data_IF_389945251930
#
_entry.id   IF_389945251930
#
_cell.length_a   1.000
_cell.length_b   1.000
_cell.length_c   1.000
_cell.angle_alpha   90.00
_cell.angle_beta   90.00
_cell.angle_gamma   90.00
#
_symmetry.space_group_name_H-M   'P 1'
#
loop_
_entity.id
_entity.type
_entity.pdbx_description
1 polymer ?
#
# COMPACT_ATOMS: atom_id res chain seq x y z
N UNK A 1 16.43 26.35 49.06
CA UNK A 1 14.99 25.53 49.59
C UNK A 1 14.05 26.35 49.03
N UNK A 2 12.47 26.14 49.00
CA UNK A 2 11.44 27.05 48.39
C UNK A 2 11.62 27.95 49.11
N UNK A 3 11.07 29.34 48.19
CA UNK A 3 10.75 30.67 48.61
C UNK A 3 11.46 32.12 48.10
N UNK A 4 11.31 33.14 48.39
CA UNK A 4 12.76 34.06 47.64
C UNK A 4 13.85 34.30 48.11
N UNK A 5 14.48 34.06 46.58
CA UNK A 5 16.16 34.88 47.43
C UNK A 5 16.51 35.68 46.30
N UNK A 6 17.30 36.08 47.31
CA UNK A 6 18.21 37.61 46.65
C UNK A 6 19.65 37.08 46.58
N UNK A 7 19.86 37.18 45.42
CA UNK A 7 21.65 36.94 44.54
C UNK A 7 22.18 38.14 44.18
N UNK A 8 23.55 37.90 44.19
CA UNK A 8 24.21 38.53 43.45
C UNK A 8 25.48 38.32 42.91
N UNK A 9 26.07 38.74 41.95
CA UNK A 9 27.39 37.92 41.82
C UNK A 9 28.24 38.63 42.40
N UNK A 10 29.60 37.89 42.28
CA UNK A 10 31.04 38.76 42.83
C UNK A 10 32.08 38.32 41.73
N UNK A 11 32.98 39.34 41.49
CA UNK A 11 34.05 39.19 41.05
C UNK A 11 35.41 39.24 41.70
N UNK A 12 36.52 38.94 41.27
CA UNK A 12 38.11 39.42 41.90
C UNK A 12 38.98 39.12 40.51
N UNK A 13 39.55 39.80 40.63
CA UNK A 13 41.23 39.97 39.36
C UNK A 13 42.08 38.91 40.63
N UNK A 14 42.80 37.79 39.91
CA UNK A 14 43.74 37.58 40.74
C UNK A 14 43.67 37.61 42.08
N UNK A 15 44.68 37.84 43.01
CA UNK A 15 44.50 37.50 44.31
C UNK A 15 43.93 39.13 44.82
N UNK A 16 43.34 39.61 44.32
CA UNK A 16 42.89 40.73 44.94
C UNK A 16 41.22 40.89 45.40
N UNK A 17 40.78 41.80 45.96
CA UNK A 17 39.08 41.74 46.79
C UNK A 17 37.74 41.27 45.84
N UNK A 18 36.86 40.68 46.87
CA UNK A 18 35.68 40.43 46.08
C UNK A 18 34.85 41.73 45.49
N UNK A 19 34.53 42.00 44.41
CA UNK A 19 33.37 43.22 44.09
C UNK A 19 32.65 42.56 43.91
N UNK A 20 31.32 42.72 44.54
CA UNK A 20 30.00 42.18 43.89
C UNK A 20 29.22 43.34 43.61
N UNK A 21 27.79 42.54 42.27
CA UNK A 21 27.47 43.19 41.50
C UNK A 21 25.98 43.81 41.75
N UNK A 22 25.42 44.34 41.93
CA UNK A 22 24.05 44.84 41.73
C UNK A 22 23.56 44.83 40.41
N UNK A 23 22.53 45.20 40.09
CA UNK A 23 21.37 44.87 38.97
C UNK A 23 21.64 46.62 38.08
N UNK A 24 22.32 47.50 38.50
CA UNK A 24 22.81 48.44 38.11
C UNK A 24 24.12 48.73 38.17
N UNK A 25 25.02 47.37 38.38
CA UNK A 25 26.68 47.27 37.89
C UNK A 25 27.55 47.02 39.61
N UNK A 26 28.37 47.21 39.32
CA UNK A 26 29.56 47.52 40.36
C UNK A 26 30.34 49.00 40.62
N UNK A 27 30.28 50.27 40.24
CA UNK A 27 30.60 51.26 40.79
C UNK A 27 30.47 51.98 41.61
N UNK A 28 29.97 51.16 43.07
CA UNK A 28 29.88 51.93 44.15
C UNK A 28 29.98 50.70 45.30
N UNK A 29 29.82 51.02 46.71
CA UNK A 29 29.35 50.35 47.65
C UNK A 29 27.96 49.19 47.97
N UNK A 30 28.06 47.86 47.95
CA UNK A 30 26.83 46.91 47.39
C UNK A 30 25.43 47.49 48.19
N UNK A 31 24.34 48.03 47.23
CA UNK A 31 22.96 47.58 47.62
C UNK A 31 22.29 46.48 47.78
N UNK A 32 21.90 46.33 48.79
CA UNK A 32 21.02 44.98 49.63
C UNK A 32 19.33 45.57 48.50
N UNK A 33 18.91 47.08 47.94
CA UNK A 33 18.18 46.75 47.99
C UNK A 33 17.65 46.91 46.03
N UNK A 34 18.73 46.30 45.68
CA UNK A 34 19.08 46.39 43.79
C UNK A 34 19.83 44.75 44.01
N UNK A 35 19.55 43.82 44.56
CA UNK A 35 20.11 42.31 44.32
C UNK A 35 19.16 41.78 43.09
N UNK A 36 19.32 40.90 42.61
CA UNK A 36 18.42 40.08 41.66
C UNK A 36 17.75 39.21 42.46
N UNK A 37 16.54 39.48 42.31
CA UNK A 37 15.24 38.24 42.67
C UNK A 37 14.95 37.12 42.09
N UNK A 38 15.29 36.11 43.28
CA UNK A 38 15.31 34.01 42.22
C UNK A 38 13.89 33.80 43.01
N UNK A 39 12.99 33.42 42.55
CA UNK A 39 11.64 32.58 42.93
C UNK A 39 12.25 30.96 43.11
N UNK A 40 11.96 30.70 44.12
CA UNK A 40 12.50 29.12 44.20
C UNK A 40 10.74 28.62 44.47
N UNK A 41 10.17 27.88 43.30
CA UNK A 41 9.01 27.01 43.54
C UNK A 41 8.84 25.82 43.75
N UNK A 42 7.98 25.39 44.62
CA UNK A 42 7.58 24.28 44.66
C UNK A 42 7.92 23.51 42.75
N UNK A 43 8.77 21.60 43.32
CA UNK A 43 8.36 21.18 42.06
C UNK A 43 6.60 20.81 42.03
N UNK A 44 6.76 21.14 40.84
CA UNK A 44 5.05 20.96 40.54
C UNK A 44 4.78 19.05 40.79
N UNK A 45 3.53 18.87 41.30
CA UNK A 45 3.27 17.58 41.31
C UNK A 45 3.44 16.75 40.18
N UNK A 46 4.18 15.44 40.35
CA UNK A 46 4.47 14.05 39.53
C UNK A 46 2.91 14.07 39.02
N UNK A 47 1.96 14.58 38.87
CA UNK A 47 0.52 14.23 38.46
C UNK A 47 -0.23 15.11 37.30
N UNK A 48 -0.77 15.34 36.32
CA UNK A 48 -1.29 15.87 35.28
C UNK A 48 -2.62 16.66 36.44
N UNK A 49 -2.73 18.39 35.87
CA UNK A 49 -3.47 18.75 36.89
C UNK A 49 -5.16 18.90 36.23
N UNK A 50 -5.40 18.33 35.23
CA UNK A 50 -6.45 18.13 34.21
C UNK A 50 -6.32 16.84 32.91
N UNK A 51 -7.20 16.40 32.51
CA UNK A 51 -7.27 15.32 31.09
C UNK A 51 -8.91 14.83 31.45
N UNK A 52 -8.93 14.50 29.60
CA UNK A 52 -10.45 14.07 29.40
C UNK A 52 -9.89 13.37 27.82
N UNK A 53 -10.85 12.67 27.77
CA UNK A 53 -11.60 11.89 26.28
C UNK A 53 -12.43 12.69 25.74
N UNK A 54 -11.88 13.61 24.61
CA UNK A 54 -11.69 14.76 23.85
C UNK A 54 -13.17 14.57 22.72
N UNK A 55 -12.93 13.29 21.84
CA UNK A 55 -13.69 13.18 20.73
C UNK A 55 -13.53 11.88 19.77
N UNK A 56 -13.75 10.77 19.66
CA UNK A 56 -15.21 10.82 19.79
C UNK A 56 -16.00 10.38 21.24
N UNK A 57 -17.01 10.32 21.89
CA UNK A 57 -17.66 9.70 22.86
C UNK A 57 -18.24 8.27 22.47
N UNK A 58 -18.01 8.24 21.41
CA UNK A 58 -18.91 7.06 20.65
C UNK A 58 -18.78 6.86 19.03
N UNK A 59 -18.39 5.80 18.56
CA UNK A 59 -18.37 4.75 17.55
C UNK A 59 -18.66 3.61 16.72
N UNK A 60 -18.73 3.25 15.54
CA UNK A 60 -19.15 2.11 14.83
C UNK A 60 -17.91 1.78 14.03
N UNK A 61 -17.38 0.83 13.71
CA UNK A 61 -16.19 0.62 12.73
C UNK A 61 -16.37 -1.20 12.72
N UNK A 62 -16.02 -1.45 11.44
CA UNK A 62 -15.87 -2.73 10.75
C UNK A 62 -14.53 -2.89 11.77
N UNK A 63 -14.34 -4.46 11.74
CA UNK A 63 -13.34 -5.23 12.43
C UNK A 63 -12.35 -4.71 11.41
N UNK A 64 -10.94 -4.51 11.69
CA UNK A 64 -9.91 -4.35 11.16
C UNK A 64 -9.79 -2.37 10.41
N UNK A 65 -10.74 -2.36 10.92
CA UNK A 65 -10.54 -0.88 10.45
C UNK A 65 -10.17 -0.39 11.28
N UNK A 66 -9.03 0.90 11.83
CA UNK A 66 -9.04 1.80 12.80
C UNK A 66 -9.66 3.20 12.84
N UNK A 67 -9.80 3.39 14.20
CA UNK A 67 -10.67 4.12 14.97
C UNK A 67 -9.96 5.42 15.75
N UNK A 68 -9.60 6.92 15.21
CA UNK A 68 -8.47 7.75 15.95
C UNK A 68 -9.92 7.95 16.85
N UNK A 69 -9.19 8.24 17.83
CA UNK A 69 -9.60 9.22 19.16
C UNK A 69 -8.56 10.22 20.02
N UNK A 70 -9.02 11.37 20.12
CA UNK A 70 -8.41 12.28 20.92
C UNK A 70 -8.69 12.50 22.23
N UNK A 71 -7.54 12.99 22.75
CA UNK A 71 -7.77 13.05 24.27
C UNK A 71 -6.98 14.27 24.65
N UNK A 72 -7.12 15.63 25.72
CA UNK A 72 -6.24 16.43 26.34
C UNK A 72 -5.99 16.22 27.35
N UNK A 73 -4.51 17.23 27.45
CA UNK A 73 -4.38 16.99 28.78
C UNK A 73 -3.62 18.33 29.35
N UNK A 74 -3.96 18.87 30.00
CA UNK A 74 -3.78 20.26 31.27
C UNK A 74 -2.33 19.83 32.25
N UNK A 75 -1.31 20.74 32.19
CA UNK A 75 -0.42 20.92 33.30
C UNK A 75 -0.13 22.33 33.59
N UNK A 76 -0.12 22.92 34.28
CA UNK A 76 0.11 23.97 34.41
C UNK A 76 1.94 24.41 34.11
N UNK A 77 2.35 25.53 33.74
CA UNK A 77 3.69 25.66 33.16
C UNK A 77 4.20 24.96 32.07
N UNK A 78 3.62 23.71 31.79
CA UNK A 78 4.06 22.87 30.89
C UNK A 78 3.38 22.76 29.48
N UNK A 79 1.74 22.12 29.80
CA UNK A 79 1.02 22.35 28.46
C UNK A 79 0.37 23.63 27.68
N UNK A 80 0.73 24.44 28.99
CA UNK A 80 -0.03 26.05 28.03
C UNK A 80 1.19 26.53 27.45
N UNK A 81 2.19 26.09 26.95
CA UNK A 81 3.28 26.16 26.34
C UNK A 81 3.10 25.89 24.39
N UNK A 82 3.41 26.50 23.75
CA UNK A 82 3.60 26.03 22.28
C UNK A 82 4.59 24.68 22.00
N UNK A 83 3.88 23.74 21.56
CA UNK A 83 4.83 22.77 21.38
C UNK A 83 4.80 21.40 22.24
N UNK A 84 5.39 20.34 21.88
CA UNK A 84 4.70 18.99 22.60
C UNK A 84 5.43 19.18 23.93
N UNK A 85 4.69 19.10 25.29
CA UNK A 85 5.44 18.23 26.31
C UNK A 85 5.99 17.09 26.18
N UNK A 86 7.54 17.44 26.42
CA UNK A 86 8.29 15.94 26.20
C UNK A 86 8.25 15.63 27.79
N UNK A 87 7.95 15.62 28.65
CA UNK A 87 7.50 14.88 30.36
C UNK A 87 6.22 14.70 30.12
N UNK A 88 4.85 14.89 29.52
CA UNK A 88 3.76 13.83 29.28
C UNK A 88 3.38 13.04 28.56
N UNK A 89 2.96 12.31 29.19
CA UNK A 89 2.60 10.74 28.92
C UNK A 89 1.50 10.32 28.58
N UNK A 90 0.81 10.41 27.06
CA UNK A 90 -0.77 9.98 27.14
C UNK A 90 -0.79 8.31 26.70
N UNK A 91 -1.62 7.63 26.74
CA UNK A 91 -2.05 6.61 26.60
C UNK A 91 -3.52 6.55 26.39
N UNK A 92 -4.15 5.81 25.00
CA UNK A 92 -5.28 5.05 24.52
C UNK A 92 -5.76 3.99 24.97
N UNK A 93 -6.36 3.92 25.95
CA UNK A 93 -7.04 2.08 26.22
C UNK A 93 -8.46 1.71 26.02
N UNK A 94 -8.69 0.42 25.44
CA UNK A 94 -9.74 -0.09 25.30
C UNK A 94 -10.18 -1.46 26.62
N UNK A 95 -11.02 -1.93 26.70
CA UNK A 95 -11.71 -3.16 27.19
C UNK A 95 -13.25 -3.41 26.30
N UNK A 96 -13.80 -4.60 27.06
CA UNK A 96 -14.96 -4.96 26.76
C UNK A 96 -15.97 -3.82 27.44
N UNK A 97 -17.13 -3.40 26.32
CA UNK A 97 -18.04 -2.70 27.02
C UNK A 97 -18.42 -2.60 28.25
N UNK A 98 -18.77 -1.80 29.20
CA UNK A 98 -19.05 -2.41 30.92
C UNK A 98 -18.10 -2.73 31.76
N UNK A 99 -16.73 -2.53 31.48
CA UNK A 99 -15.79 -2.76 32.32
C UNK A 99 -15.05 -1.25 32.88
N UNK A 100 -14.52 -1.29 33.80
CA UNK A 100 -13.78 -0.32 34.18
C UNK A 100 -12.64 0.15 34.61
N UNK A 101 -11.95 1.23 33.16
CA UNK A 101 -10.85 1.42 32.55
C UNK A 101 -9.91 1.43 33.74
N UNK A 102 -9.94 2.40 34.44
CA UNK A 102 -9.20 2.51 36.24
C UNK A 102 -8.44 1.59 36.58
N UNK A 103 -9.33 0.49 36.94
CA UNK A 103 -9.58 -0.50 37.97
C UNK A 103 -9.27 -1.95 37.34
N UNK A 104 -10.18 -2.36 36.36
CA UNK A 104 -9.62 -3.44 35.81
C UNK A 104 -8.63 -3.62 34.99
N UNK A 105 -7.28 -4.85 35.01
CA UNK A 105 -6.76 -5.50 34.25
C UNK A 105 -6.73 -6.11 32.85
N UNK A 106 -8.19 -5.99 32.68
CA UNK A 106 -8.40 -6.48 31.22
C UNK A 106 -8.03 -5.76 30.17
N UNK A 107 -7.93 -4.46 30.23
CA UNK A 107 -8.15 -3.21 29.75
C UNK A 107 -6.27 -3.22 28.85
N UNK A 108 -6.60 -2.90 27.38
CA UNK A 108 -5.14 -3.01 27.05
C UNK A 108 -5.11 -1.32 26.68
N UNK A 109 -3.23 -0.80 27.16
CA UNK A 109 -3.05 0.91 27.20
C UNK A 109 -2.14 0.72 25.65
N UNK A 110 -2.23 1.80 24.58
CA UNK A 110 -1.50 2.11 23.95
C UNK A 110 -0.83 3.69 23.91
N UNK A 111 0.77 3.66 23.88
CA UNK A 111 1.07 5.13 23.48
C UNK A 111 0.17 5.83 22.45
N UNK A 112 -0.28 7.24 22.66
CA UNK A 112 -0.73 8.02 21.80
C UNK A 112 0.21 8.88 21.59
N UNK A 113 0.20 9.76 20.54
CA UNK A 113 1.21 10.63 19.97
C UNK A 113 0.64 12.38 20.13
N UNK A 114 1.53 13.36 20.16
CA UNK A 114 0.62 14.61 20.47
C UNK A 114 0.40 15.09 19.07
N UNK A 115 -0.65 15.41 19.10
CA UNK A 115 -1.10 15.99 17.83
C UNK A 115 -1.36 17.75 17.66
N UNK A 116 -1.43 18.44 18.27
CA UNK A 116 -1.38 19.62 18.52
C UNK A 116 -1.57 20.26 19.74
N UNK A 117 -1.09 21.58 19.90
CA UNK A 117 -1.64 22.68 20.92
C UNK A 117 -3.22 22.80 20.69
N UNK A 118 -3.91 23.35 22.02
CA UNK A 118 -5.16 22.92 22.00
C UNK A 118 -5.70 23.72 23.03
N UNK A 119 -5.68 25.70 22.55
CA UNK A 119 -5.77 26.43 23.75
C UNK A 119 -4.36 26.13 24.79
N UNK A 120 -4.54 25.85 26.07
CA UNK A 120 -3.71 25.74 27.74
C UNK A 120 -3.72 24.24 27.52
N UNK A 121 -3.88 23.29 26.41
CA UNK A 121 -3.46 21.68 26.83
C UNK A 121 -3.25 21.32 25.59
N UNK A 122 -2.16 20.23 25.53
CA UNK A 122 -1.95 19.55 24.75
C UNK A 122 -3.36 18.38 24.47
N UNK A 123 -3.11 18.39 23.09
CA UNK A 123 -4.11 16.87 22.47
C UNK A 123 -3.22 15.90 21.72
N UNK A 124 -3.71 14.93 22.19
CA UNK A 124 -2.89 13.72 22.04
C UNK A 124 -3.97 12.95 21.01
N UNK A 125 -3.32 12.15 19.99
CA UNK A 125 -4.19 11.01 18.66
C UNK A 125 -3.61 9.68 19.42
N UNK A 126 -4.48 8.51 19.05
CA UNK A 126 -4.31 7.30 19.01
C UNK A 126 -5.13 6.80 18.16
N UNK A 127 -5.09 5.68 17.81
CA UNK A 127 -5.35 4.76 17.01
C UNK A 127 -6.26 3.23 17.91
N UNK A 128 -7.49 3.45 17.50
CA UNK A 128 -8.24 1.52 18.17
C UNK A 128 -8.16 0.92 17.06
N UNK A 129 -8.09 -0.33 17.12
CA UNK A 129 -8.42 -1.63 15.84
C UNK A 129 -8.50 -2.79 17.04
N UNK A 130 -9.71 -2.95 17.89
CA UNK A 130 -9.88 -3.97 18.48
C UNK A 130 -10.93 -5.35 17.98
N UNK A 131 -11.24 -6.20 18.24
CA UNK A 131 -11.61 -7.48 17.26
C UNK A 131 -13.37 -6.96 17.84
N UNK A 132 -14.43 -7.83 16.91
CA UNK A 132 -15.63 -7.43 17.28
C UNK A 132 -16.25 -7.67 18.66
N UNK A 133 -17.53 -6.76 18.48
CA UNK A 133 -18.09 -6.68 20.00
C UNK A 133 -18.17 -4.87 20.21
N UNK A 134 -18.47 -5.17 21.68
CA UNK A 134 -19.18 -3.83 22.21
C UNK A 134 -17.77 -3.48 23.01
N UNK A 135 -17.34 -2.65 22.99
CA UNK A 135 -15.91 -1.72 23.63
C UNK A 135 -16.15 -0.25 24.38
N UNK A 136 -15.86 -0.73 25.64
CA UNK A 136 -15.52 0.68 25.80
C UNK A 136 -13.79 1.41 25.53
N UNK A 137 -13.69 2.41 25.57
CA UNK A 137 -12.51 3.47 25.69
C UNK A 137 -12.06 4.56 26.67
N UNK A 138 -11.05 5.31 26.65
CA UNK A 138 -10.85 6.35 27.90
C UNK A 138 -9.09 6.40 27.10
N UNK A 139 -8.97 7.84 28.30
CA UNK A 139 -7.74 8.37 27.92
C UNK A 139 -6.91 7.90 29.69
N UNK A 140 -5.26 7.92 29.26
CA UNK A 140 -4.62 8.50 30.53
C UNK A 140 -3.40 8.97 30.43
N UNK A 141 -2.96 10.07 31.34
CA UNK A 141 -2.40 10.86 31.25
C UNK A 141 -1.08 10.53 32.49
N UNK A 142 0.23 10.72 32.41
CA UNK A 142 1.31 10.92 33.52
C UNK A 142 1.95 11.94 33.36
N UNK A 143 3.36 12.87 34.15
CA UNK A 143 3.80 13.48 34.27
C UNK A 143 5.06 13.08 34.78
N UNK A 144 6.27 13.04 34.41
CA UNK A 144 7.66 12.66 34.70
C UNK A 144 7.67 11.55 35.56
N UNK A 145 6.66 10.27 34.21
CA UNK A 145 6.41 9.02 34.71
C UNK A 145 6.04 8.61 36.40
N UNK A 146 5.27 9.33 36.64
CA UNK A 146 4.39 9.65 38.06
C UNK A 146 2.81 8.66 37.81
N UNK A 147 2.27 8.84 39.05
CA UNK A 147 0.98 8.12 38.65
C UNK A 147 -0.01 8.42 37.78
N UNK A 148 -0.77 7.64 37.08
CA UNK A 148 -1.59 7.59 36.25
C UNK A 148 -3.02 8.98 36.19
N UNK A 149 -3.12 9.91 35.42
CA UNK A 149 -4.55 10.19 35.73
C UNK A 149 -5.57 9.44 34.59
N UNK A 150 -6.27 9.14 35.25
CA UNK A 150 -7.57 8.47 33.79
C UNK A 150 -8.92 9.26 33.81
N UNK A 151 -9.06 9.57 32.31
CA UNK A 151 -10.07 10.62 32.03
C UNK A 151 -10.68 10.03 31.19
N UNK A 152 -12.08 10.31 31.63
CA UNK A 152 -13.31 9.99 30.29
C UNK A 152 -13.78 11.34 29.95
N UNK A 153 -15.10 10.85 29.48
CA UNK A 153 -15.68 12.20 28.66
C UNK A 153 -16.11 14.11 29.24
N UNK A 154 -16.28 13.84 30.34
CA UNK A 154 -16.54 15.30 31.48
C UNK A 154 -15.32 15.19 32.08
N UNK A 155 -13.99 14.68 31.73
CA UNK A 155 -12.61 15.09 32.17
C UNK A 155 -12.69 14.68 33.75
N UNK A 156 -11.32 14.93 34.14
CA UNK A 156 -10.89 13.92 35.38
C UNK A 156 -11.06 14.85 36.66
N UNK A 157 -12.04 15.82 37.01
CA UNK A 157 -12.05 16.83 38.28
C UNK A 157 -13.04 15.95 39.03
N UNK A 158 -13.97 15.12 38.59
CA UNK A 158 -14.63 14.47 39.46
C UNK A 158 -14.55 12.61 39.53
N UNK A 159 -13.17 12.74 39.20
CA UNK A 159 -12.77 11.49 39.59
C UNK A 159 -13.35 10.63 37.82
N UNK A 160 -12.41 9.29 38.04
CA UNK A 160 -13.01 8.71 37.02
C UNK A 160 -14.51 8.53 36.92
N UNK A 161 -15.14 8.07 36.04
CA UNK A 161 -16.69 7.39 35.85
C UNK A 161 -16.61 6.64 34.52
N UNK A 162 -16.82 4.99 34.96
CA UNK A 162 -17.25 4.18 33.96
C UNK A 162 -18.36 4.36 32.91
N UNK A 163 -19.36 5.26 33.51
CA UNK A 163 -20.65 5.48 32.82
C UNK A 163 -20.13 6.59 31.64
N UNK A 164 -18.98 7.51 31.72
CA UNK A 164 -19.00 8.63 30.87
C UNK A 164 -17.61 8.26 29.97
N UNK A 165 -16.68 6.89 29.67
CA UNK A 165 -16.33 6.12 28.98
C UNK A 165 -16.87 6.04 27.35
N UNK A 166 -15.97 6.26 26.70
CA UNK A 166 -16.09 6.44 25.26
C UNK A 166 -16.75 4.71 24.58
N UNK A 167 -17.64 5.09 23.63
CA UNK A 167 -18.23 3.61 23.85
C UNK A 167 -17.81 3.16 21.93
N UNK A 168 -17.18 2.30 21.40
CA UNK A 168 -17.25 1.55 20.37
C UNK A 168 -17.67 0.69 19.81
N UNK A 169 -18.46 0.24 19.14
CA UNK A 169 -18.94 -0.59 18.26
C UNK A 169 -18.64 -1.68 17.71
N UNK A 170 -17.40 -2.56 17.22
CA UNK A 170 -17.15 -3.09 16.29
C UNK A 170 -17.67 -4.44 15.61
N UNK A 171 -18.69 -4.26 14.13
CA UNK A 171 -19.26 -4.73 13.69
C UNK A 171 -18.31 -6.22 13.16
N UNK A 172 -18.75 -7.03 12.84
CA UNK A 172 -18.24 -7.95 11.76
C UNK A 172 -18.50 -7.23 10.34
N UNK A 173 -17.02 -7.89 9.24
CA UNK A 173 -17.14 -7.11 7.62
C UNK A 173 -18.73 -8.12 7.21
N UNK A 174 -19.32 -7.24 6.77
CA UNK A 174 -20.34 -7.59 5.54
C UNK A 174 -19.95 -8.52 4.71
N UNK A 175 -20.89 -9.56 4.11
CA UNK A 175 -20.08 -10.03 2.91
C UNK A 175 -20.06 -9.35 2.01
N UNK A 176 -18.71 -9.90 0.83
CA UNK A 176 -18.10 -8.99 0.40
C UNK A 176 -18.42 -9.68 -1.20
N UNK A 177 -18.01 -9.01 -2.02
CA UNK A 177 -17.86 -9.39 -3.75
C UNK A 177 -16.82 -9.19 -3.98
N UNK A 178 -15.94 -10.91 -5.05
CA UNK A 178 -14.95 -10.73 -4.88
C UNK A 178 -14.85 -11.14 -6.99
N UNK A 179 -13.98 -10.71 -7.79
CA UNK A 179 -14.07 -11.15 -9.01
C UNK A 179 -12.33 -11.08 -9.55
N UNK A 180 -12.00 -11.95 -10.27
CA UNK A 180 -10.85 -12.08 -10.55
C UNK A 180 -10.78 -10.84 -12.34
N UNK A 181 -9.80 -10.42 -12.83
CA UNK A 181 -9.84 -9.93 -13.77
C UNK A 181 -9.02 -11.14 -14.76
N UNK A 182 -9.53 -11.26 -16.20
CA UNK A 182 -9.31 -12.09 -16.69
C UNK A 182 -7.70 -11.72 -17.49
N UNK A 183 -7.81 -13.12 -17.56
CA UNK A 183 -5.39 -12.85 -18.11
C UNK A 183 -5.63 -12.58 -19.67
N UNK A 184 -5.11 -11.33 -20.06
CA UNK A 184 -4.69 -11.00 -21.03
C UNK A 184 -4.46 -12.35 -22.41
N UNK A 185 -3.73 -13.08 -21.28
CA UNK A 185 -2.78 -14.49 -22.24
C UNK A 185 -2.82 -15.26 -21.29
N UNK A 186 -4.01 -16.63 -21.38
CA UNK A 186 -4.19 -17.79 -20.55
C UNK A 186 -2.73 -18.73 -20.94
N UNK A 187 -2.00 -18.53 -21.88
CA UNK A 187 -0.91 -18.70 -21.89
C UNK A 187 0.21 -17.90 -22.29
N UNK A 188 1.04 -18.79 -20.89
CA UNK A 188 2.55 -17.81 -20.86
C UNK A 188 3.62 -18.69 -20.72
N UNK A 189 4.91 -18.17 -20.59
CA UNK A 189 6.46 -18.28 -20.05
C UNK A 189 6.52 -18.84 -19.18
N UNK A 190 7.03 -19.73 -18.17
CA UNK A 190 6.88 -20.56 -17.24
C UNK A 190 7.80 -19.27 -16.38
N UNK A 191 8.87 -18.84 -16.74
CA UNK A 191 9.73 -17.81 -15.90
C UNK A 191 9.80 -16.61 -16.25
N UNK A 192 8.18 -15.90 -16.85
CA UNK A 192 8.08 -14.99 -17.52
C UNK A 192 6.74 -14.08 -15.72
N UNK A 193 7.32 -12.89 -15.56
CA UNK A 193 6.33 -12.45 -14.81
C UNK A 193 4.81 -12.10 -15.40
N UNK A 194 3.55 -12.88 -14.71
CA UNK A 194 2.37 -12.79 -15.59
C UNK A 194 1.45 -11.66 -14.80
N UNK A 195 0.80 -11.17 -14.77
CA UNK A 195 -0.30 -9.64 -14.27
C UNK A 195 -1.29 -10.62 -13.57
N UNK A 196 -1.52 -11.08 -12.28
CA UNK A 196 -2.93 -11.59 -11.58
C UNK A 196 -3.22 -10.50 -10.69
N UNK A 197 -4.79 -10.09 -11.28
CA UNK A 197 -5.14 -8.95 -10.59
C UNK A 197 -6.67 -9.43 -10.21
N UNK A 198 -7.48 -9.18 -9.20
CA UNK A 198 -8.75 -9.33 -8.40
C UNK A 198 -9.73 -7.95 -8.15
N UNK A 199 -10.93 -8.47 -7.97
CA UNK A 199 -11.65 -6.89 -7.72
C UNK A 199 -12.03 -7.07 -6.52
N UNK A 200 -12.43 -6.18 -5.58
CA UNK A 200 -13.13 -6.63 -3.93
C UNK A 200 -14.00 -4.89 -3.85
N UNK A 201 -15.11 -5.71 -3.27
CA UNK A 201 -16.10 -4.51 -2.99
C UNK A 201 -16.87 -5.25 -1.49
N UNK A 202 -16.18 -4.42 -0.70
CA UNK A 202 -16.63 -4.57 0.66
C UNK A 202 -17.22 -3.27 1.66
N UNK A 203 -18.62 -3.38 1.42
CA UNK A 203 -19.26 -2.62 2.29
C UNK A 203 -18.91 -1.94 3.46
N UNK A 204 -18.22 -0.47 3.73
CA UNK A 204 -18.34 0.02 4.80
C UNK A 204 -16.40 0.06 4.80
N UNK A 205 -15.54 -0.27 3.83
CA UNK A 205 -14.42 -0.97 3.73
C UNK A 205 -13.84 -0.31 2.52
N UNK A 206 -14.68 -0.42 1.45
CA UNK A 206 -13.86 0.06 -0.12
C UNK A 206 -14.87 1.01 -0.53
N UNK A 207 -15.21 1.59 0.24
CA UNK A 207 -16.41 2.53 0.09
C UNK A 207 -15.75 4.53 -0.63
N UNK A 208 -14.36 4.55 0.13
CA UNK A 208 -13.83 5.46 -0.06
C UNK A 208 -12.47 5.00 -0.70
N UNK A 209 -11.95 6.60 -1.24
CA UNK A 209 -10.28 6.20 -2.21
C UNK A 209 -9.50 5.64 -0.72
N UNK A 210 -8.31 4.66 -2.08
CA UNK A 210 -7.66 4.00 -0.87
C UNK A 210 -7.32 2.49 -0.56
N UNK A 211 -6.85 1.58 0.06
CA UNK A 211 -6.74 -0.01 0.06
C UNK A 211 -7.96 -0.73 0.61
N UNK A 212 -8.51 0.37 1.38
CA UNK A 212 -9.66 -0.18 2.32
C UNK A 212 -8.87 -0.90 3.74
N UNK A 213 -9.33 -0.54 4.64
CA UNK A 213 -8.39 -0.87 6.14
C UNK A 213 -8.92 -2.31 6.30
N UNK A 214 -7.54 -3.01 6.46
CA UNK A 214 -8.19 -4.48 7.50
C UNK A 214 -8.30 -5.48 5.69
N UNK A 215 -8.04 -5.19 4.49
CA UNK A 215 -8.03 -6.07 3.51
C UNK A 215 -6.16 -6.76 3.36
N UNK A 216 -6.14 -7.72 3.39
CA UNK A 216 -5.34 -8.43 2.89
C UNK A 216 -5.45 -9.04 1.72
N UNK A 217 -4.54 -9.25 0.97
CA UNK A 217 -5.10 -10.16 -0.78
C UNK A 217 -3.88 -10.43 -0.92
N UNK A 218 -3.63 -12.56 -1.40
CA UNK A 218 -3.09 -13.07 -1.87
C UNK A 218 -3.21 -13.92 -2.81
N UNK A 219 -2.02 -14.42 -3.71
CA UNK A 219 -2.53 -14.99 -5.19
C UNK A 219 -1.64 -16.34 -4.69
N UNK A 220 -2.38 -17.42 -5.58
CA UNK A 220 -1.87 -18.90 -5.78
C UNK A 220 -1.88 -19.26 -7.10
N UNK A 221 -1.28 -20.31 -7.65
CA UNK A 221 -1.66 -21.14 -8.55
C UNK A 221 -1.61 -22.58 -7.77
N UNK A 222 -2.55 -23.16 -8.35
CA UNK A 222 -3.16 -24.74 -7.99
C UNK A 222 -3.15 -25.48 -9.30
N UNK A 223 -2.93 -26.68 -9.55
CA UNK A 223 -3.53 -27.51 -10.37
C UNK A 223 -4.87 -27.64 -11.13
N UNK A 224 -4.82 -27.28 -11.92
CA UNK A 224 -6.51 -27.39 -13.13
C UNK A 224 -7.39 -28.06 -12.68
N UNK A 225 -8.43 -27.29 -12.54
CA UNK A 225 -9.85 -27.84 -12.13
C UNK A 225 -9.99 -28.21 -10.31
N UNK A 226 -9.20 -27.95 -9.85
CA UNK A 226 -9.26 -28.00 -8.15
C UNK A 226 -9.47 -26.75 -7.15
N UNK A 227 -9.84 -27.06 -5.99
CA UNK A 227 -10.48 -26.01 -5.05
C UNK A 227 -9.36 -25.76 -4.49
N UNK A 228 -9.36 -24.49 -4.31
CA UNK A 228 -8.13 -22.91 -3.67
C UNK A 228 -8.11 -23.84 -2.32
N UNK A 229 -8.89 -24.23 -1.30
CA UNK A 229 -8.84 -24.87 -0.13
C UNK A 229 -7.54 -25.94 0.13
N UNK A 230 -6.88 -26.62 -0.79
CA UNK A 230 -5.99 -27.52 -0.73
C UNK A 230 -4.64 -26.45 -1.40
N UNK A 231 -4.38 -25.00 -1.93
CA UNK A 231 -3.34 -24.69 -2.44
C UNK A 231 -2.44 -24.41 -1.22
N UNK A 232 -0.96 -24.72 -1.73
CA UNK A 232 0.10 -23.89 -1.06
C UNK A 232 0.57 -22.55 -1.75
N UNK A 233 1.49 -21.98 -1.17
CA UNK A 233 2.33 -20.60 -1.88
C UNK A 233 1.97 -19.91 -2.26
N UNK A 234 0.99 -19.36 -1.67
CA UNK A 234 0.17 -18.04 -1.31
C UNK A 234 1.14 -16.67 -1.34
N UNK A 235 1.25 -15.94 -2.25
CA UNK A 235 1.61 -14.94 -1.72
C UNK A 235 1.15 -13.46 -2.29
N UNK A 236 1.72 -12.30 -1.14
CA UNK A 236 0.72 -10.85 -1.14
C UNK A 236 0.95 -10.75 -2.31
N UNK A 237 -0.16 -9.76 -2.58
CA UNK A 237 -0.89 -9.40 -3.87
C UNK A 237 -0.98 -7.62 -3.21
N UNK A 238 -0.63 -6.67 -3.82
CA UNK A 238 -0.84 -5.53 -3.30
C UNK A 238 -1.67 -4.83 -4.22
N UNK A 239 -2.44 -3.90 -3.18
CA UNK A 239 -3.07 -2.56 -4.09
C UNK A 239 -3.12 -2.25 -5.33
N UNK A 240 -3.79 -1.78 -6.07
CA UNK A 240 -3.25 -1.10 -7.89
C UNK A 240 -4.11 0.01 -8.12
N UNK A 241 -5.21 0.15 -7.39
CA UNK A 241 -5.90 1.32 -7.28
C UNK A 241 -7.35 1.11 -7.24
N UNK A 242 -8.14 2.19 -7.17
CA UNK A 242 -9.59 2.53 -7.05
C UNK A 242 -10.08 1.77 -8.65
N UNK A 243 -11.10 0.45 -8.63
CA UNK A 243 -11.96 0.40 -9.70
C UNK A 243 -13.05 0.92 -9.93
N UNK A 244 -13.31 1.20 -11.11
CA UNK A 244 -14.86 1.82 -11.12
C UNK A 244 -16.13 0.68 -11.52
N UNK A 245 -16.44 0.19 -10.57
CA UNK A 245 -17.95 -0.82 -10.76
C UNK A 245 -19.18 0.54 -11.18
N UNK A 246 -19.45 1.07 -12.27
CA UNK A 246 -20.61 1.78 -12.22
C UNK A 246 -21.01 2.64 -11.83
N UNK A 247 -20.04 3.53 -9.84
CA UNK A 247 -20.32 4.77 -9.60
C UNK A 247 -18.94 5.44 -8.65
N UNK A 248 -18.85 6.50 -7.98
CA UNK A 248 -17.70 6.91 -8.17
C UNK A 248 -16.50 6.52 -7.39
N UNK A 249 -16.53 4.92 -6.56
CA UNK A 249 -15.65 4.75 -5.62
C UNK A 249 -16.13 3.27 -5.00
N UNK A 250 -15.85 1.67 -5.39
CA UNK A 250 -16.47 0.91 -4.83
C UNK A 250 -15.62 -0.31 -4.89
N UNK A 251 -15.22 -1.00 -5.48
CA UNK A 251 -14.39 -1.43 -5.76
C UNK A 251 -12.78 -0.95 -5.87
N UNK A 252 -11.89 -1.62 -5.13
CA UNK A 252 -10.85 -2.02 -4.81
C UNK A 252 -10.05 -2.87 -5.55
N UNK A 253 -9.03 -2.37 -6.61
CA UNK A 253 -8.65 -2.99 -7.57
C UNK A 253 -6.80 -3.93 -6.93
N UNK A 254 -6.66 -5.48 -6.64
CA UNK A 254 -5.54 -5.82 -6.20
C UNK A 254 -4.73 -6.57 -6.87
N UNK A 255 -3.56 -6.46 -7.31
CA UNK A 255 -2.85 -7.78 -7.97
C UNK A 255 -1.40 -7.52 -7.60
N UNK A 256 -0.34 -8.45 -8.50
CA UNK A 256 0.75 -8.70 -8.58
C UNK A 256 1.37 -9.08 -10.10
N UNK A 257 2.45 -8.76 -9.82
CA UNK A 257 3.56 -9.54 -11.32
C UNK A 257 3.50 -10.92 -10.55
N UNK A 258 3.27 -12.13 -10.91
CA UNK A 258 3.75 -13.20 -10.10
C UNK A 258 4.39 -14.61 -11.50
N UNK A 259 5.14 -15.30 -11.01
CA UNK A 259 6.27 -16.18 -11.82
C UNK A 259 5.45 -17.96 -11.26
N UNK A 260 5.29 -18.23 -12.79
CA UNK A 260 4.36 -20.01 -12.35
C UNK A 260 5.85 -20.64 -11.58
N UNK A 261 5.20 -21.70 -10.66
CA UNK A 261 6.29 -22.87 -10.51
C UNK A 261 7.08 -23.29 -11.28
N UNK A 262 6.36 -23.98 -12.29
CA UNK A 262 6.94 -24.79 -13.61
C UNK A 262 6.59 -24.63 -15.10
N UNK A 263 6.49 -25.20 -15.95
CA UNK A 263 5.58 -25.27 -16.93
C UNK A 263 4.76 -26.44 -16.54
N UNK A 264 3.17 -25.87 -16.70
CA UNK A 264 2.15 -27.00 -16.46
C UNK A 264 0.44 -25.86 -16.87
N UNK A 265 -0.34 -26.82 -16.47
CA UNK A 265 -1.59 -26.33 -16.07
C UNK A 265 -2.03 -25.48 -14.97
N UNK A 266 -2.73 -24.64 -14.47
CA UNK A 266 -2.76 -23.93 -13.59
C UNK A 266 -4.24 -23.64 -13.37
N UNK A 267 -4.95 -23.60 -12.60
CA UNK A 267 -5.92 -22.82 -12.03
C UNK A 267 -4.98 -21.40 -11.12
N UNK A 268 -5.67 -19.93 -11.31
CA UNK A 268 -5.35 -19.16 -10.33
C UNK A 268 -6.24 -18.40 -9.87
N UNK A 269 -5.67 -18.24 -8.46
CA UNK A 269 -6.80 -17.58 -7.66
C UNK A 269 -6.38 -16.66 -6.55
N UNK A 270 -7.45 -15.60 -6.35
CA UNK A 270 -6.71 -14.50 -5.27
C UNK A 270 -7.88 -14.80 -4.12
N UNK A 271 -7.62 -14.49 -3.11
CA UNK A 271 -8.16 -14.75 -1.73
C UNK A 271 -8.16 -13.61 -1.25
N UNK A 272 -8.97 -12.37 -0.60
CA UNK A 272 -9.05 -11.81 0.33
C UNK A 272 -9.57 -11.94 1.49
N UNK A 273 -8.76 -11.47 2.22
CA UNK A 273 -8.74 -11.92 4.20
C UNK A 273 -9.28 -10.44 4.68
N UNK A 274 -10.57 -10.36 4.85
CA UNK A 274 -10.94 -9.24 4.87
C UNK A 274 -11.20 -8.86 7.00
N UNK A 275 -10.83 -7.83 7.58
CA UNK A 275 -10.63 -7.75 9.25
C UNK A 275 -9.51 -8.15 9.71
N UNK A 276 -9.55 -8.74 10.73
CA UNK A 276 -8.24 -8.78 11.71
C UNK A 276 -8.52 -9.70 13.17
N UNK A 277 -7.97 -10.73 13.03
CA UNK A 277 -7.77 -11.64 14.29
C UNK A 277 -8.79 -13.03 14.00
N UNK A 278 -9.51 -13.24 14.87
CA UNK A 278 -10.87 -14.49 14.33
C UNK A 278 -11.51 -13.76 14.03
N UNK A 279 -12.28 -12.59 13.41
CA UNK A 279 -12.98 -11.67 12.77
C UNK A 279 -12.77 -11.76 11.14
N UNK A 280 -12.05 -12.27 11.10
CA UNK A 280 -11.41 -12.36 9.60
C UNK A 280 -12.54 -13.24 8.77
N UNK A 281 -12.61 -12.52 7.45
CA UNK A 281 -13.30 -13.75 6.95
C UNK A 281 -12.25 -13.37 5.60
N UNK A 282 -12.60 -15.06 4.63
CA UNK A 282 -11.63 -14.94 3.13
C UNK A 282 -12.82 -14.94 2.17
N UNK A 283 -12.41 -14.94 1.16
CA UNK A 283 -13.30 -14.02 0.21
C UNK A 283 -12.13 -14.98 -1.01
N UNK A 284 -12.65 -15.91 -1.90
CA UNK A 284 -11.93 -16.29 -3.17
C UNK A 284 -12.69 -15.79 -4.45
N UNK A 285 -11.79 -14.78 -5.18
CA UNK A 285 -12.06 -14.67 -6.49
C UNK A 285 -12.45 -15.61 -7.60
N UNK A 286 -12.90 -15.82 -8.04
CA UNK A 286 -12.86 -16.46 -9.32
C UNK A 286 -13.92 -15.65 -10.83
N UNK A 287 -13.76 -16.08 -11.93
CA UNK A 287 -13.63 -14.97 -12.96
C UNK A 287 -15.97 -14.85 -12.74
N UNK A 288 -16.80 -15.20 -12.08
CA UNK A 288 -17.91 -14.92 -12.15
C UNK A 288 -18.55 -13.49 -10.99
N UNK A 289 -17.68 -13.64 -10.19
CA UNK A 289 -18.06 -12.44 -8.82
C UNK A 289 -18.76 -13.47 -7.56
N UNK A 290 -19.00 -14.49 -7.94
CA UNK A 290 -19.29 -15.27 -6.93
C UNK A 290 -19.05 -14.90 -5.51
N UNK A 291 -19.26 -15.47 -4.20
CA UNK A 291 -19.08 -15.43 -3.06
C UNK A 291 -18.42 -17.29 -2.75
N UNK A 292 -18.81 -18.20 -3.90
CA UNK A 292 -18.01 -19.59 -4.13
C UNK A 292 -17.37 -18.92 -5.01
N UNK A 293 -15.92 -19.97 -4.69
CA UNK A 293 -15.02 -20.52 -6.07
C UNK A 293 -15.69 -21.49 -6.71
N UNK A 294 -15.64 -21.54 -7.88
CA UNK A 294 -15.71 -22.74 -8.40
C UNK A 294 -14.80 -23.02 -9.60
N UNK A 295 -14.11 -24.04 -9.32
CA UNK A 295 -13.36 -24.72 -10.27
C UNK A 295 -13.16 -24.48 -11.98
N UNK A 296 -14.47 -24.46 -12.32
CA UNK A 296 -15.08 -24.56 -13.31
C UNK A 296 -14.59 -22.80 -14.24
N UNK A 297 -14.99 -22.18 -12.92
CA UNK A 297 -14.75 -20.08 -13.54
C UNK A 297 -13.63 -19.94 -12.63
N UNK A 298 -12.82 -21.18 -12.97
CA UNK A 298 -11.62 -20.43 -12.70
C UNK A 298 -10.79 -19.32 -13.69
N UNK A 299 -9.61 -18.90 -13.50
CA UNK A 299 -8.97 -18.25 -14.46
C UNK A 299 -7.68 -19.20 -14.76
N UNK A 300 -7.44 -19.57 -15.92
CA UNK A 300 -6.84 -21.06 -15.93
C UNK A 300 -5.79 -19.95 -16.74
N UNK A 301 -4.66 -20.47 -16.62
CA UNK A 301 -3.02 -20.68 -17.47
C UNK A 301 -2.26 -21.64 -17.52
N UNK A 302 -1.67 -21.51 -18.71
CA UNK A 302 -1.28 -23.02 -19.29
C UNK A 302 0.31 -22.48 -19.24
N UNK A 303 1.14 -22.80 -18.91
CA UNK A 303 2.36 -22.72 -19.03
C UNK A 303 3.45 -23.15 -20.12
N UNK A 304 4.48 -22.57 -20.97
CA UNK A 304 5.76 -23.56 -21.11
C UNK A 304 7.09 -23.33 -21.24
N UNK A 305 7.95 -23.77 -21.26
CA UNK A 305 9.27 -23.30 -21.27
C UNK A 305 9.22 -22.64 -22.25
N UNK A 306 10.04 -21.64 -22.15
CA UNK A 306 10.34 -20.66 -23.53
C UNK A 306 11.26 -21.27 -24.11
N UNK A 307 11.15 -21.61 -25.98
CA UNK A 307 11.33 -22.18 -27.10
C UNK A 307 13.31 -21.60 -26.88
N UNK A 308 14.16 -22.42 -27.35
CA UNK A 308 15.60 -22.08 -28.23
C UNK A 308 14.90 -22.42 -29.45
N UNK A 309 15.86 -22.10 -30.13
CA UNK A 309 15.66 -22.05 -32.15
C UNK A 309 15.73 -23.27 -32.62
N UNK A 310 16.34 -24.15 -31.53
CA UNK A 310 15.72 -25.60 -32.33
C UNK A 310 14.81 -26.32 -32.08
N UNK A 311 14.00 -25.69 -30.70
CA UNK A 311 12.24 -26.72 -30.14
C UNK A 311 11.78 -25.04 -30.69
N UNK A 312 11.77 -24.02 -31.03
CA UNK A 312 10.74 -23.22 -31.91
C UNK A 312 10.16 -23.28 -32.35
N UNK A 313 8.94 -22.95 -32.12
CA UNK A 313 7.99 -23.00 -33.32
C UNK A 313 7.80 -21.89 -34.28
N UNK A 314 8.28 -20.64 -33.60
CA UNK A 314 8.00 -19.52 -34.32
C UNK A 314 9.49 -19.43 -34.97
N UNK A 315 9.76 -19.30 -36.25
CA UNK A 315 11.08 -19.51 -36.73
C UNK A 315 12.44 -18.41 -36.88
N UNK A 316 11.35 -16.81 -37.36
CA UNK A 316 11.62 -15.42 -37.20
C UNK A 316 10.85 -14.80 -36.95
N UNK A 317 10.83 -13.65 -35.45
CA UNK A 317 9.93 -12.79 -35.25
C UNK A 317 10.76 -11.64 -35.42
N UNK A 318 10.24 -10.36 -35.27
CA UNK A 318 10.29 -8.96 -35.26
C UNK A 318 9.17 -8.02 -34.75
N UNK A 319 9.77 -6.78 -33.97
CA UNK A 319 9.28 -5.47 -33.94
C UNK A 319 9.41 -5.02 -35.57
N UNK A 320 8.55 -4.67 -36.47
CA UNK A 320 8.92 -4.54 -37.49
C UNK A 320 8.90 -2.76 -37.73
N UNK A 321 7.58 -2.12 -37.40
CA UNK A 321 7.74 -0.42 -36.96
C UNK A 321 6.61 -0.10 -36.15
N UNK A 322 7.39 0.97 -35.74
CA UNK A 322 8.45 1.66 -35.79
C UNK A 322 9.25 0.93 -34.65
N UNK A 323 10.53 1.33 -34.85
CA UNK A 323 10.95 0.82 -34.00
C UNK A 323 11.55 2.11 -32.55
N UNK A 324 10.84 3.20 -32.63
CA UNK A 324 10.73 3.62 -31.65
C UNK A 324 9.44 4.86 -31.79
N UNK A 325 8.71 5.34 -30.90
CA UNK A 325 7.88 5.87 -29.86
C UNK A 325 7.39 6.78 -29.53
N UNK A 326 6.98 7.70 -29.65
CA UNK A 326 6.78 8.47 -28.71
C UNK A 326 4.98 8.99 -28.20
N UNK A 327 4.83 9.15 -26.67
CA UNK A 327 2.94 9.09 -26.93
C UNK A 327 2.97 10.39 -24.94
N UNK A 328 2.25 11.03 -25.12
CA UNK A 328 1.26 11.40 -23.82
C UNK A 328 0.61 10.20 -22.57
N UNK A 329 0.93 10.89 -21.64
CA UNK A 329 0.37 9.66 -20.03
C UNK A 329 -1.23 9.64 -20.45
N UNK A 330 -0.95 8.35 -20.40
CA UNK A 330 -3.02 7.92 -20.83
C UNK A 330 -3.35 8.08 -21.78
N UNK A 331 -2.48 8.21 -22.93
CA UNK A 331 -2.84 8.24 -24.61
C UNK A 331 -2.58 6.98 -25.03
N UNK A 332 -3.30 6.85 -26.16
CA UNK A 332 -2.98 5.63 -26.84
C UNK A 332 -1.93 6.10 -28.09
N UNK A 333 -0.91 4.83 -28.09
CA UNK A 333 -0.01 4.79 -29.14
C UNK A 333 -0.37 4.73 -30.22
N UNK A 334 0.48 5.32 -31.49
CA UNK A 334 0.23 4.44 -32.91
C UNK A 334 0.35 3.36 -32.85
N UNK A 335 -0.18 2.69 -34.13
CA UNK A 335 -0.15 1.62 -34.24
C UNK A 335 1.20 0.75 -34.54
N UNK A 336 1.76 0.01 -33.69
CA UNK A 336 3.15 -0.75 -33.51
C UNK A 336 3.01 -2.26 -34.12
N UNK A 337 3.75 -2.49 -35.03
CA UNK A 337 3.69 -3.47 -35.98
C UNK A 337 5.10 -4.70 -35.85
N UNK A 338 4.55 -5.59 -35.61
CA UNK A 338 5.45 -6.65 -35.58
C UNK A 338 5.31 -7.93 -36.94
N UNK A 339 6.19 -8.21 -37.27
CA UNK A 339 5.81 -9.94 -38.29
C UNK A 339 6.54 -11.30 -37.75
N UNK A 340 6.03 -12.12 -38.26
CA UNK A 340 6.37 -13.47 -37.62
C UNK A 340 6.87 -14.44 -39.06
N UNK A 341 7.92 -15.31 -38.61
CA UNK A 341 7.55 -16.45 -39.68
C UNK A 341 7.06 -17.43 -38.75
N UNK A 342 6.38 -18.64 -39.76
CA UNK A 342 6.16 -19.57 -39.20
C UNK A 342 6.30 -20.75 -40.48
N UNK A 343 7.02 -21.48 -40.56
CA UNK A 343 7.10 -22.69 -41.87
C UNK A 343 6.08 -23.03 -41.86
N UNK A 344 4.97 -23.51 -42.67
CA UNK A 344 3.87 -23.96 -43.09
C UNK A 344 2.69 -23.77 -42.58
N UNK A 345 2.79 -21.92 -42.35
CA UNK A 345 1.92 -21.63 -41.38
C UNK A 345 1.61 -20.17 -41.69
N UNK A 346 2.80 -19.20 -41.62
CA UNK A 346 2.81 -17.56 -42.52
C UNK A 346 3.48 -17.75 -43.66
N UNK A 347 3.66 -19.03 -44.60
CA UNK A 347 4.96 -18.63 -45.74
C UNK A 347 3.29 -19.16 -46.71
N UNK A 348 1.95 -18.65 -46.30
CA UNK A 348 1.01 -18.55 -47.25
C UNK A 348 -0.04 -17.46 -47.29
N UNK A 349 -0.99 -16.70 -48.19
CA UNK A 349 -1.62 -15.71 -47.91
C UNK A 349 -2.84 -15.67 -47.18
N UNK A 350 -2.86 -15.17 -46.35
CA UNK A 350 -3.89 -14.75 -45.45
C UNK A 350 -3.14 -15.05 -43.69
N UNK A 351 -3.87 -14.51 -43.22
CA UNK A 351 -4.87 -15.20 -41.52
C UNK A 351 -4.10 -16.35 -41.57
N UNK A 352 -3.27 -16.84 -40.44
CA UNK A 352 -3.43 -18.22 -39.69
C UNK A 352 -4.19 -18.08 -38.34
N UNK A 353 -5.12 -18.30 -37.67
CA UNK A 353 -6.24 -18.19 -36.34
C UNK A 353 -4.83 -18.82 -35.26
N UNK A 354 -3.96 -19.81 -35.59
CA UNK A 354 -3.48 -20.64 -34.76
C UNK A 354 -2.46 -19.49 -34.28
N UNK A 355 -1.78 -18.46 -34.51
CA UNK A 355 -0.60 -17.86 -34.40
C UNK A 355 -1.47 -16.62 -33.37
N UNK A 356 -0.69 -17.25 -32.32
CA UNK A 356 -1.00 -15.78 -30.87
C UNK A 356 0.25 -14.58 -31.20
N UNK A 357 -0.51 -13.49 -31.20
CA UNK A 357 0.35 -12.71 -31.21
C UNK A 357 -0.16 -11.23 -29.75
N UNK A 358 1.08 -10.96 -29.55
CA UNK A 358 0.87 -10.00 -28.14
C UNK A 358 1.82 -8.88 -28.56
N UNK A 359 1.47 -7.93 -28.56
CA UNK A 359 2.10 -6.87 -27.93
C UNK A 359 2.46 -6.30 -26.60
N UNK A 360 3.36 -6.37 -26.25
CA UNK A 360 3.99 -5.91 -24.62
C UNK A 360 4.67 -4.46 -24.87
N UNK A 361 4.70 -3.94 -23.29
CA UNK A 361 5.53 -2.98 -22.81
C UNK A 361 5.91 -2.69 -21.11
N UNK A 362 6.75 -2.42 -21.18
CA UNK A 362 7.54 -2.46 -19.38
C UNK A 362 8.51 -1.15 -19.42
N UNK A 363 9.29 -1.22 -18.11
CA UNK A 363 9.73 0.12 -18.28
C UNK A 363 11.30 0.37 -18.69
N UNK A 364 11.69 1.28 -19.26
CA UNK A 364 13.24 1.23 -20.29
C UNK A 364 13.98 0.61 -19.65
N UNK A 365 14.55 0.07 -18.76
CA UNK A 365 15.65 -0.55 -18.38
C UNK A 365 15.24 -1.86 -17.92
N UNK A 366 14.13 -2.62 -18.01
CA UNK A 366 13.35 -3.80 -17.67
C UNK A 366 13.64 -4.77 -19.08
N UNK A 367 13.04 -6.14 -18.86
CA UNK A 367 13.00 -7.47 -19.18
C UNK A 367 11.67 -8.04 -20.12
N UNK A 368 11.37 -8.74 -20.75
CA UNK A 368 9.78 -8.88 -20.47
C UNK A 368 9.93 -10.68 -20.19
N UNK A 369 11.51 -10.85 -19.83
CA UNK A 369 11.74 -12.48 -19.11
C UNK A 369 11.63 -12.35 -17.61
N UNK A 370 12.39 -11.26 -16.71
CA UNK A 370 12.78 -10.95 -15.19
C UNK A 370 11.50 -10.21 -14.76
N UNK A 371 10.94 -9.38 -15.52
CA UNK A 371 10.14 -8.28 -15.04
C UNK A 371 8.41 -8.30 -15.59
N UNK A 372 7.98 -7.76 -15.17
CA UNK A 372 6.60 -6.94 -14.99
C UNK A 372 5.93 -6.31 -16.06
N UNK A 373 5.37 -7.02 -17.20
CA UNK A 373 5.32 -6.49 -18.49
C UNK A 373 3.87 -6.23 -19.19
N UNK A 374 2.98 -5.71 -19.38
CA UNK A 374 1.79 -5.16 -19.99
C UNK A 374 1.80 -5.75 -21.06
N UNK A 375 0.81 -6.31 -21.10
CA UNK A 375 0.15 -7.01 -22.79
C UNK A 375 -0.66 -6.71 -23.04
N UNK A 376 -1.36 -6.55 -24.78
CA UNK A 376 -2.04 -6.30 -25.25
C UNK A 376 -2.61 -7.38 -26.52
N UNK A 377 -3.46 -8.00 -26.97
CA UNK A 377 -3.83 -8.53 -28.17
C UNK A 377 -3.14 -7.70 -29.23
N UNK A 378 -2.41 -8.36 -30.14
CA UNK A 378 -2.24 -8.28 -31.56
C UNK A 378 -3.34 -8.60 -32.16
N UNK A 379 -3.43 -7.86 -33.95
CA UNK A 379 -4.30 -8.23 -34.45
C UNK A 379 -3.77 -8.51 -36.21
N UNK A 380 -4.18 -9.62 -36.99
CA UNK A 380 -3.41 -9.76 -38.12
C UNK A 380 -3.14 -8.49 -38.83
N UNK A 381 -2.80 -7.97 -39.72
CA UNK A 381 -2.69 -6.95 -40.73
C UNK A 381 -2.75 -7.35 -41.64
N UNK A 382 -1.23 -8.56 -42.48
CA UNK A 382 -1.09 -8.09 -44.08
C UNK A 382 -0.14 -9.50 -43.91
N UNK A 383 -0.06 -9.92 -44.73
CA UNK A 383 1.13 -10.70 -45.84
C UNK A 383 2.18 -9.54 -46.27
N UNK A 384 3.39 -9.89 -45.45
CA UNK A 384 4.73 -9.34 -45.91
C UNK A 384 5.75 -10.00 -46.69
N UNK A 385 6.79 -9.66 -47.27
CA UNK A 385 7.29 -10.32 -48.08
C UNK A 385 8.71 -10.90 -47.13
N UNK A 386 9.12 -11.58 -47.01
CA UNK A 386 10.06 -12.48 -46.20
C UNK A 386 11.67 -12.08 -47.45
N UNK A 387 12.00 -13.64 -47.57
CA UNK A 387 13.99 -12.59 -48.01
C UNK A 387 13.37 -13.05 -49.92
N UNK A 388 12.92 -12.95 -50.05
CA UNK A 388 12.26 -12.89 -51.52
C UNK A 388 10.72 -11.97 -51.60
N UNK A 389 10.84 -11.25 -53.01
CA UNK A 389 10.19 -10.13 -52.99
C UNK A 389 9.06 -11.64 -53.83
N UNK A 390 7.63 -10.61 -52.98
CA UNK A 390 6.89 -11.62 -53.44
C UNK A 390 6.48 -12.54 -53.18
N UNK A 391 7.44 -13.53 -51.70
CA UNK A 391 7.02 -14.76 -51.22
C UNK A 391 5.80 -14.92 -49.98
N UNK A 392 5.96 -13.88 -49.64
CA UNK A 392 4.81 -13.30 -48.47
C UNK A 392 4.79 -14.10 -47.80
N UNK A 393 6.29 -14.64 -46.66
CA UNK A 393 6.87 -15.37 -46.18
C UNK A 393 6.08 -15.13 -44.95
N UNK A 394 6.14 -13.91 -44.54
CA UNK A 394 5.95 -13.66 -43.00
C UNK A 394 4.32 -13.11 -42.97
N UNK A 395 3.85 -13.04 -41.66
CA UNK A 395 2.83 -12.70 -41.69
C UNK A 395 2.86 -10.99 -40.71
N UNK A 396 2.20 -9.52 -40.58
CA UNK A 396 2.33 -8.77 -40.28
C UNK A 396 1.15 -9.11 -39.32
N UNK A 397 1.30 -7.90 -37.81
CA UNK A 397 0.25 -7.85 -36.73
C UNK A 397 0.83 -6.51 -36.32
N UNK A 398 -0.43 -6.02 -36.22
CA UNK A 398 -0.63 -4.82 -35.45
C UNK A 398 -1.46 -5.03 -34.40
N UNK A 399 -1.02 -3.82 -32.93
CA UNK A 399 -1.25 -3.58 -32.14
C UNK A 399 -0.81 -2.10 -31.16
N UNK A 400 -2.03 -1.61 -30.40
CA UNK A 400 -1.89 -0.08 -30.08
C UNK A 400 -2.25 -0.56 -28.25
N UNK A 401 -1.43 0.21 -27.66
CA UNK A 401 -1.82 0.60 -25.91
C UNK A 401 -2.05 1.40 -25.47
N UNK A 402 -2.37 2.25 -24.41
CA UNK A 402 -2.12 3.07 -23.54
C UNK A 402 -1.16 3.34 -23.02
N UNK A 403 -0.26 4.90 -23.34
CA UNK A 403 0.89 4.85 -22.73
C UNK A 403 0.82 4.76 -21.04
N UNK A 404 1.84 4.57 -20.11
CA UNK A 404 1.59 4.90 -18.88
C UNK A 404 1.43 5.99 -18.46
N UNK A 405 0.87 6.17 -16.81
CA UNK A 405 0.45 7.61 -16.42
C UNK A 405 1.72 8.27 -16.18
N UNK A 406 3.01 8.11 -16.22
CA UNK A 406 3.91 8.43 -15.43
C UNK A 406 4.87 8.86 -16.74
N UNK A 407 5.40 9.85 -16.67
CA UNK A 407 6.47 10.17 -18.15
C UNK A 407 8.00 9.28 -17.70
N UNK A 408 8.18 9.35 -18.53
CA UNK A 408 9.89 7.97 -18.26
C UNK A 408 9.81 7.57 -19.64
N UNK A 409 10.96 6.62 -19.56
CA UNK A 409 11.42 5.77 -20.75
C UNK A 409 10.95 4.55 -20.59
N UNK A 410 10.31 3.92 -21.81
CA UNK A 410 9.65 2.50 -21.75
C UNK A 410 10.43 1.53 -22.89
N UNK A 411 10.18 -0.01 -22.81
CA UNK A 411 10.71 -0.53 -24.08
C UNK A 411 8.89 -1.28 -23.97
N UNK A 412 9.02 -1.44 -25.97
CA UNK A 412 7.94 -2.15 -26.01
C UNK A 412 8.45 -3.71 -27.19
N UNK A 413 8.09 -4.75 -26.93
CA UNK A 413 8.39 -6.15 -28.19
C UNK A 413 7.38 -6.46 -28.25
N UNK A 414 7.09 -7.39 -29.44
CA UNK A 414 6.35 -7.93 -29.82
C UNK A 414 6.51 -9.28 -29.24
N UNK A 415 5.37 -10.46 -29.27
CA UNK A 415 6.27 -11.81 -28.63
C UNK A 415 5.03 -12.96 -29.69
N UNK A 416 5.00 -14.14 -30.31
CA UNK A 416 4.14 -14.98 -31.05
C UNK A 416 4.62 -16.23 -30.52
N UNK A 417 3.54 -16.91 -30.74
CA UNK A 417 3.35 -18.37 -30.17
C UNK A 417 2.40 -19.30 -31.21
N UNK A 418 2.47 -20.48 -31.63
CA UNK A 418 1.82 -21.29 -32.35
C UNK A 418 1.27 -22.18 -31.54
N UNK A 419 2.17 -23.45 -31.25
CA UNK A 419 1.48 -24.20 -29.90
C UNK A 419 2.66 -24.79 -28.75
N UNK A 420 3.94 -23.87 -28.62
CA UNK A 420 4.77 -23.78 -27.91
C UNK A 420 5.01 -22.41 -26.23
N UNK A 421 5.65 -22.06 -25.38
CA UNK A 421 5.96 -21.19 -25.35
C UNK A 421 5.98 -19.78 -26.38
N UNK A 422 6.13 -18.45 -25.64
CA UNK A 422 6.30 -17.56 -26.55
C UNK A 422 7.84 -17.28 -26.83
N UNK A 423 7.87 -17.05 -28.07
CA UNK A 423 9.01 -16.13 -28.82
C UNK A 423 9.36 -14.37 -28.31
N UNK A 424 10.10 -14.48 -27.92
CA UNK A 424 10.13 -12.47 -27.67
C UNK A 424 10.89 -11.98 -29.04
N UNK A 425 10.58 -10.78 -29.65
CA UNK A 425 10.88 -10.07 -30.66
C UNK A 425 11.33 -8.42 -30.72
N UNK A 426 12.60 -8.33 -30.80
CA UNK A 426 13.33 -7.52 -30.75
C UNK A 426 12.94 -6.92 -32.05
N UNK A 427 13.86 -5.58 -32.43
CA UNK A 427 13.59 -4.73 -34.09
C UNK A 427 14.57 -5.19 -34.79
N UNK A 428 15.78 -6.10 -34.69
CA UNK A 428 16.49 -6.77 -35.39
C UNK A 428 16.14 -8.04 -35.83
N UNK A 429 15.28 -8.58 -35.22
CA UNK A 429 14.92 -9.81 -35.72
C UNK A 429 14.97 -11.43 -34.24
N UNK A 430 14.37 -12.06 -33.87
CA UNK A 430 14.31 -12.86 -32.90
C UNK A 430 14.32 -14.41 -33.50
N UNK A 431 14.44 -15.58 -33.14
CA UNK A 431 14.36 -16.88 -33.42
C UNK A 431 13.99 -18.03 -32.29
N UNK A 432 14.29 -17.04 -30.45
CA UNK A 432 14.29 -18.16 -29.85
C UNK A 432 14.75 -17.52 -28.67
N UNK A 433 15.02 -18.33 -27.74
CA UNK A 433 15.66 -17.59 -26.34
C UNK A 433 16.86 -17.01 -26.43
N UNK A 434 17.85 -17.25 -27.70
CA UNK A 434 19.08 -16.76 -27.33
C UNK A 434 19.40 -15.83 -28.68
N UNK A 435 18.10 -15.68 -29.26
CA UNK A 435 18.24 -14.82 -30.47
C UNK A 435 17.89 -13.52 -29.99
N UNK A 436 16.73 -12.95 -29.05
CA UNK A 436 16.02 -11.90 -28.13
C UNK A 436 17.31 -11.28 -27.62
N UNK A 437 17.41 -9.79 -27.76
CA UNK A 437 18.01 -8.92 -27.25
C UNK A 437 17.22 -7.91 -26.77
N UNK A 438 17.12 -7.65 -24.92
CA UNK A 438 16.39 -6.84 -24.58
C UNK A 438 16.34 -5.08 -24.63
N UNK A 439 18.28 -5.10 -25.05
CA UNK A 439 18.67 -4.19 -25.56
C UNK A 439 18.05 -3.03 -27.04
N UNK A 440 17.65 -4.00 -28.11
CA UNK A 440 17.46 -4.13 -29.21
C UNK A 440 15.53 -4.06 -29.14
N UNK A 441 14.84 -3.60 -28.18
CA UNK A 441 14.00 -3.87 -27.59
C UNK A 441 12.97 -2.51 -28.25
N UNK A 442 12.23 -2.08 -29.47
CA UNK A 442 11.58 -1.29 -29.63
C UNK A 442 11.43 0.03 -28.05
N UNK A 443 11.40 0.74 -28.28
CA UNK A 443 11.92 2.54 -27.51
C UNK A 443 10.36 3.27 -27.21
N UNK A 444 9.50 3.41 -26.00
CA UNK A 444 8.32 4.63 -26.38
C UNK A 444 8.94 5.51 -25.05
N UNK A 445 8.64 6.83 -25.49
CA UNK A 445 9.18 7.76 -24.57
C UNK A 445 7.58 8.59 -23.89
N UNK A 446 7.44 8.65 -22.96
CA UNK A 446 6.26 8.97 -22.12
C UNK A 446 6.46 10.47 -21.66
N UNK A 447 5.67 11.23 -22.60
CA UNK A 447 6.00 12.56 -22.07
C UNK A 447 4.54 13.56 -21.68
#
# INVERSE_FOLDING_TARGET
ALGSYSYAYRFKYQNGPWTYCTLDGSSGTYDPARQGSLTVNAAPPSTVDFCVLQWPPNGQVVAGTGFTVFGQVYKAGVTNSAGRATDVQGQLGHGVAGTDGSTEASWTWTDADFGKDANNNDEYQGVLNPGEGNHAYAYRFRYRAGAWSYCDLDGSTNGYQKQQQGLLTVTAPAGAWVQMRPLVAGVENAAAKLLVQAEIFAAGVTDAAGQGAGITAEAAFGPRGTSPSGWSGWLPVGYQGDARGGGTQSNDLYGAFLTAPAPGEYDVAIRFIVGSGASSRTYLADLNGATEYLPAEAVQLTTFAEPDAATNDVGWCNVQWPGSTSAAPNTATESIYGRVFVAGVSDHVGSDGRIGALLGFGLGNSSPRTDGWTWVPATWSSDADGLSSGDHANDEYRASFFAPPVAGGYRYVFRFRLAKGWTYCDTDGSNGLAGFDPAKSGTLTVQ
#
